data_IF_796285010842
#
_entry.id   IF_796285010842
#
_cell.length_a   1.000
_cell.length_b   1.000
_cell.length_c   1.000
_cell.angle_alpha   90.00
_cell.angle_beta   90.00
_cell.angle_gamma   90.00
#
_symmetry.space_group_name_H-M   'P 1'
#
loop_
_entity.id
_entity.type
_entity.pdbx_description
1 polymer ?
#
# COMPACT_ATOMS: atom_id res chain seq x y z
N UNK A 1 -4.91 7.20 -11.50
CA UNK A 1 -3.81 6.39 -10.07
C UNK A 1 -4.97 6.45 -9.47
N UNK A 2 -6.01 7.12 -9.24
CA UNK A 2 -7.57 6.94 -8.37
C UNK A 2 -8.43 6.02 -8.94
N UNK A 3 -9.36 5.37 -7.87
CA UNK A 3 -10.34 4.24 -8.30
C UNK A 3 -11.71 5.07 -8.51
N UNK A 4 -11.93 5.74 -7.67
CA UNK A 4 -13.10 6.71 -8.27
C UNK A 4 -12.10 8.06 -8.39
N UNK A 5 -12.87 8.62 -9.59
CA UNK A 5 -12.84 9.94 -10.35
C UNK A 5 -14.11 10.97 -9.80
N UNK A 6 -14.66 10.94 -9.20
CA UNK A 6 -15.37 11.49 -8.35
C UNK A 6 -15.01 12.19 -6.83
N UNK A 7 -14.14 11.72 -6.54
CA UNK A 7 -13.60 12.04 -5.11
C UNK A 7 -12.30 12.42 -5.21
N UNK A 8 -12.01 13.32 -4.03
CA UNK A 8 -10.76 13.51 -4.10
C UNK A 8 -9.77 14.31 -5.31
N UNK A 9 -8.70 14.74 -5.04
CA UNK A 9 -7.67 15.36 -5.98
C UNK A 9 -7.34 14.46 -6.89
N UNK A 10 -7.00 15.09 -7.81
CA UNK A 10 -6.15 13.96 -8.83
C UNK A 10 -4.81 14.01 -8.99
N UNK A 11 -4.24 13.07 -8.99
CA UNK A 11 -2.56 12.85 -8.67
C UNK A 11 -1.90 13.98 -9.23
N UNK A 12 -1.86 14.31 -10.61
CA UNK A 12 -1.35 15.52 -11.17
C UNK A 12 -1.99 16.52 -10.87
N UNK A 13 -2.27 17.17 -9.78
CA UNK A 13 -2.88 18.36 -9.42
C UNK A 13 -2.27 18.34 -8.27
N UNK A 14 -2.18 17.40 -7.37
CA UNK A 14 -1.28 16.66 -6.12
C UNK A 14 -0.18 17.11 -6.07
N UNK A 15 0.68 16.29 -7.48
CA UNK A 15 2.02 16.88 -7.50
C UNK A 15 2.86 18.05 -8.03
N UNK A 16 1.53 18.83 -8.45
CA UNK A 16 1.97 20.22 -8.96
C UNK A 16 2.22 21.00 -7.56
N UNK A 17 1.46 20.35 -6.60
CA UNK A 17 2.32 21.27 -5.41
C UNK A 17 2.86 20.46 -4.57
N UNK A 18 2.97 19.50 -4.58
CA UNK A 18 3.78 18.45 -3.60
C UNK A 18 5.37 18.82 -3.65
N UNK A 19 5.60 18.97 -2.21
CA UNK A 19 7.05 19.22 -1.77
C UNK A 19 7.92 18.01 -2.23
N UNK A 20 8.91 18.22 -2.08
CA UNK A 20 10.10 17.04 -2.46
C UNK A 20 9.77 16.31 -1.37
N UNK A 21 10.23 16.68 -0.17
CA UNK A 21 10.08 15.67 1.37
C UNK A 21 8.72 14.69 1.44
N UNK A 22 8.19 15.39 0.74
CA UNK A 22 6.26 14.76 1.12
C UNK A 22 6.86 13.39 0.06
N UNK A 23 6.95 13.63 -1.25
CA UNK A 23 7.23 12.71 -2.58
C UNK A 23 8.07 11.91 -1.97
N UNK A 24 9.61 11.80 -1.41
CA UNK A 24 10.49 10.91 -0.63
C UNK A 24 9.53 10.26 0.16
N UNK A 25 9.22 11.00 0.96
CA UNK A 25 8.40 10.18 1.79
C UNK A 25 7.36 9.16 1.88
N UNK A 26 6.58 9.33 0.94
CA UNK A 26 5.58 8.60 -0.18
C UNK A 26 6.63 7.59 -0.52
N UNK A 27 7.40 7.66 -1.52
CA UNK A 27 8.19 6.49 -2.32
C UNK A 27 8.85 6.06 -1.26
N UNK A 28 9.42 5.92 -0.02
CA UNK A 28 9.71 5.27 0.99
C UNK A 28 8.94 4.34 1.55
N UNK A 29 8.04 5.22 2.13
CA UNK A 29 6.69 4.64 3.37
C UNK A 29 5.94 3.42 2.67
N UNK A 30 5.57 3.70 0.80
CA UNK A 30 4.70 2.76 0.67
C UNK A 30 5.15 2.35 -0.51
N UNK A 31 6.49 2.28 -0.99
CA UNK A 31 7.07 1.90 -2.02
C UNK A 31 8.42 0.81 -1.42
N UNK A 32 9.17 1.05 -0.49
CA UNK A 32 10.33 0.64 -0.36
C UNK A 32 11.12 1.20 -1.21
N UNK A 33 10.82 2.40 -2.08
CA UNK A 33 11.81 2.62 -3.10
C UNK A 33 12.95 3.15 -2.48
N UNK A 34 14.66 2.52 -3.28
CA UNK A 34 15.70 3.37 -2.49
C UNK A 34 15.96 4.12 -3.17
N UNK A 35 15.38 4.58 -4.96
CA UNK A 35 15.68 5.55 -5.15
C UNK A 35 15.06 6.86 -5.07
N UNK A 36 14.14 6.59 -4.00
CA UNK A 36 13.22 7.75 -3.60
C UNK A 36 14.07 9.11 -3.95
N UNK A 37 14.46 9.66 -3.57
CA UNK A 37 15.50 11.39 -3.37
C UNK A 37 15.74 11.64 -5.20
N UNK A 38 16.09 10.54 -5.55
CA UNK A 38 16.74 10.86 -7.35
C UNK A 38 15.63 11.06 -7.71
N UNK A 39 14.46 10.12 -7.40
CA UNK A 39 13.06 10.28 -8.43
C UNK A 39 12.41 11.36 -8.07
N UNK A 40 12.13 11.84 -6.71
CA UNK A 40 11.82 13.35 -6.21
C UNK A 40 12.75 14.36 -6.98
N UNK A 41 14.10 14.45 -7.20
CA UNK A 41 14.35 14.90 -7.27
C UNK A 41 14.08 16.11 -8.88
N UNK A 42 13.99 14.50 -9.85
CA UNK A 42 13.68 14.61 -11.37
C UNK A 42 12.27 15.36 -11.31
N UNK A 43 11.44 15.08 -10.54
CA UNK A 43 10.19 15.14 -10.28
C UNK A 43 10.11 16.76 -10.57
N UNK A 44 10.48 17.25 -9.00
CA UNK A 44 10.76 18.49 -8.82
C UNK A 44 11.04 19.21 -10.14
N UNK A 45 12.35 19.03 -10.67
CA UNK A 45 12.86 19.66 -11.67
C UNK A 45 12.28 19.48 -13.00
N UNK A 46 11.92 18.84 -13.51
CA UNK A 46 10.98 18.65 -14.62
C UNK A 46 9.61 19.52 -14.63
N UNK A 47 8.52 19.29 -12.92
CA UNK A 47 7.79 20.24 -13.05
C UNK A 47 7.51 21.67 -13.13
N UNK A 48 8.74 22.21 -13.10
CA UNK A 48 9.52 23.56 -13.16
C UNK A 48 9.61 23.74 -14.70
N UNK A 49 9.26 23.50 -15.36
CA UNK A 49 9.56 23.49 -16.72
C UNK A 49 8.32 22.38 -17.81
N UNK A 50 8.01 21.81 -17.34
CA UNK A 50 6.74 20.89 -18.03
C UNK A 50 6.16 20.49 -17.40
N UNK A 51 4.76 20.41 -16.77
CA UNK A 51 4.13 19.38 -15.71
C UNK A 51 3.54 17.69 -16.50
N UNK A 52 3.68 17.20 -15.46
CA UNK A 52 3.99 15.62 -15.43
C UNK A 52 2.48 15.28 -15.79
N UNK A 53 0.95 15.27 -16.48
CA UNK A 53 -0.07 15.40 -16.36
C UNK A 53 -0.19 13.85 -17.13
N UNK A 54 0.84 13.02 -17.63
CA UNK A 54 0.00 11.25 -17.64
C UNK A 54 0.75 10.13 -16.84
N UNK A 55 0.75 9.27 -16.90
CA UNK A 55 1.51 8.24 -15.93
C UNK A 55 2.36 7.98 -17.28
N UNK A 56 2.35 8.14 -17.80
CA UNK A 56 3.46 7.63 -19.49
C UNK A 56 4.96 8.75 -19.03
N UNK A 57 4.26 10.03 -19.02
CA UNK A 57 5.22 10.64 -18.64
C UNK A 57 5.90 10.72 -17.30
N UNK A 58 5.76 10.01 -16.37
CA UNK A 58 5.89 10.00 -15.31
C UNK A 58 6.83 8.17 -14.55
N UNK A 59 6.17 7.32 -15.89
CA UNK A 59 7.16 6.59 -15.75
C UNK A 59 8.43 6.62 -16.92
N UNK A 60 8.23 7.08 -18.11
CA UNK A 60 9.60 7.36 -18.28
C UNK A 60 10.72 8.00 -17.87
N UNK A 61 10.36 9.47 -16.91
CA UNK A 61 11.07 9.83 -16.17
C UNK A 61 11.70 9.19 -15.40
N UNK A 62 10.64 8.37 -14.39
CA UNK A 62 11.52 7.55 -12.84
C UNK A 62 12.42 6.38 -14.46
N UNK A 63 11.88 5.98 -15.57
CA UNK A 63 13.21 4.90 -15.80
C UNK A 63 14.12 5.94 -16.44
N UNK A 64 14.36 6.92 -16.85
CA UNK A 64 15.68 7.69 -16.92
C UNK A 64 16.54 8.19 -16.00
N UNK A 65 16.12 8.37 -14.80
CA UNK A 65 16.80 8.29 -13.76
C UNK A 65 16.90 7.52 -12.96
N UNK A 66 16.59 6.31 -13.01
CA UNK A 66 16.87 5.18 -12.31
C UNK A 66 18.55 4.56 -12.97
N UNK A 67 19.51 4.09 -11.88
CA UNK A 67 21.11 4.14 -12.30
C UNK A 67 20.82 2.59 -12.85
N UNK A 68 20.02 1.43 -12.59
CA UNK A 68 20.16 0.34 -13.52
C UNK A 68 19.43 0.31 -14.67
N UNK A 69 19.69 0.16 -15.88
CA UNK A 69 19.42 -0.16 -17.00
C UNK A 69 18.78 -1.44 -17.22
N UNK A 70 19.24 -2.53 -16.44
CA UNK A 70 18.93 -3.73 -16.85
C UNK A 70 18.16 -3.98 -15.81
N UNK A 71 16.83 -3.89 -15.52
CA UNK A 71 16.28 -4.33 -14.34
C UNK A 71 15.39 -5.58 -15.12
N UNK A 72 14.81 -6.61 -14.14
CA UNK A 72 14.16 -8.09 -14.62
C UNK A 72 12.38 -7.28 -14.12
N UNK A 73 12.07 -6.03 -13.73
CA UNK A 73 10.84 -5.22 -13.51
C UNK A 73 10.91 -3.87 -13.42
N UNK A 74 9.67 -3.48 -14.16
CA UNK A 74 9.72 -2.52 -14.46
C UNK A 74 10.42 -1.47 -13.26
N UNK A 75 10.94 0.10 -13.65
CA UNK A 75 11.60 0.51 -12.22
C UNK A 75 10.65 1.55 -12.04
N UNK A 76 9.66 1.51 -12.63
CA UNK A 76 8.40 2.59 -11.98
C UNK A 76 7.23 2.02 -11.45
N UNK A 77 7.36 0.88 -10.93
CA UNK A 77 6.79 -0.37 -10.25
C UNK A 77 6.53 0.01 -8.48
N UNK A 78 7.32 -0.11 -8.14
CA UNK A 78 7.25 0.36 -6.71
C UNK A 78 7.06 2.19 -6.46
N UNK A 79 7.23 3.49 -7.31
CA UNK A 79 7.11 4.56 -7.36
C UNK A 79 5.48 4.60 -7.64
N UNK A 80 5.20 3.73 -8.74
CA UNK A 80 3.62 3.52 -8.99
C UNK A 80 2.53 2.93 -7.67
N UNK A 81 2.96 2.06 -7.65
CA UNK A 81 2.55 1.37 -6.00
C UNK A 81 2.47 2.42 -4.80
N UNK A 82 3.47 3.07 -4.50
CA UNK A 82 3.47 4.21 -3.78
C UNK A 82 2.55 5.21 -3.86
N UNK A 83 2.52 6.07 -5.11
CA UNK A 83 1.85 7.02 -5.97
C UNK A 83 0.01 6.20 -5.49
N UNK A 84 -0.29 5.18 -5.55
CA UNK A 84 -1.40 4.84 -5.92
C UNK A 84 -1.83 4.30 -4.26
N UNK A 85 -1.28 3.62 -3.59
CA UNK A 85 -1.63 3.79 -2.06
C UNK A 85 -1.70 5.38 -1.50
N UNK A 86 -0.82 6.00 -1.60
CA UNK A 86 -1.22 7.10 -1.20
C UNK A 86 -2.44 7.80 -2.00
N UNK A 87 -2.20 8.34 -2.96
CA UNK A 87 -3.65 8.74 -3.44
C UNK A 87 -5.15 8.21 -3.31
N UNK A 88 -5.25 7.21 -3.05
CA UNK A 88 -6.24 6.08 -2.71
C UNK A 88 -6.37 5.82 -1.24
N UNK A 89 -5.58 6.22 -0.23
CA UNK A 89 -5.75 6.31 1.17
C UNK A 89 -5.97 5.04 1.59
N UNK A 90 -5.30 3.80 0.72
CA UNK A 90 -5.88 2.18 0.29
C UNK A 90 -5.31 1.58 1.58
N UNK A 91 -4.60 1.99 2.30
CA UNK A 91 -3.79 1.06 3.81
C UNK A 91 -4.59 1.15 5.02
N UNK A 92 -5.53 2.83 5.12
CA UNK A 92 -6.62 3.49 5.82
C UNK A 92 -7.50 2.57 6.01
N UNK A 93 -8.27 2.65 4.08
CA UNK A 93 -9.27 2.37 3.77
C UNK A 93 -9.76 0.41 4.11
N UNK A 94 -8.28 -0.23 3.60
CA UNK A 94 -8.31 -1.35 4.15
C UNK A 94 -8.37 -2.07 5.36
N UNK A 95 -7.67 -0.83 6.12
CA UNK A 95 -8.10 -1.00 7.92
C UNK A 95 -9.38 -0.84 8.23
N UNK A 96 -10.20 0.30 7.57
CA UNK A 96 -11.00 0.04 8.11
C UNK A 96 -12.48 -1.02 7.70
N UNK A 97 -12.07 -1.22 6.42
CA UNK A 97 -12.80 -2.45 5.84
C UNK A 97 -13.01 -3.73 7.01
N UNK A 98 -11.41 -3.70 7.29
CA UNK A 98 -11.44 -5.22 7.92
C UNK A 98 -11.98 -4.86 9.89
N UNK A 99 -11.95 -3.89 10.21
CA UNK A 99 -13.09 -3.46 11.69
C UNK A 99 -14.64 -3.55 10.89
N UNK A 100 -15.26 -3.26 10.02
CA UNK A 100 -16.42 -3.42 9.12
C UNK A 100 -16.79 -4.94 9.43
N UNK A 101 -15.30 -5.63 8.56
CA UNK A 101 -16.06 -6.90 8.40
C UNK A 101 -16.10 -7.71 9.93
N UNK A 102 -14.96 -6.95 10.56
CA UNK A 102 -15.40 -7.94 12.44
C UNK A 102 -16.56 -7.79 13.11
N UNK A 103 -17.24 -6.68 12.71
CA UNK A 103 -18.49 -6.20 13.23
C UNK A 103 -19.87 -7.06 12.86
N UNK A 104 -19.89 -7.02 11.21
CA UNK A 104 -21.08 -7.80 10.55
C UNK A 104 -20.64 -9.21 10.46
N UNK A 105 -20.19 -10.04 10.69
CA UNK A 105 -19.51 -11.16 10.70
C UNK A 105 -20.21 -11.77 11.33
N UNK A 106 -21.33 -12.63 11.34
CA UNK A 106 -21.79 -13.81 12.02
C UNK A 106 -20.93 -14.77 12.58
N UNK A 107 -21.72 -15.28 14.10
CA UNK A 107 -21.24 -16.77 14.32
C UNK A 107 -20.64 -18.12 13.28
N UNK A 108 -19.31 -18.30 13.46
CA UNK A 108 -19.16 -19.45 12.18
C UNK A 108 -18.73 -18.52 11.12
N UNK A 109 -18.76 -17.31 11.38
CA UNK A 109 -18.55 -16.95 9.82
C UNK A 109 -16.89 -16.63 9.48
N UNK A 110 -16.37 -16.30 7.99
CA UNK A 110 -14.66 -16.65 7.66
C UNK A 110 -14.48 -15.08 7.24
N UNK A 111 -13.40 -14.81 7.60
CA UNK A 111 -13.15 -13.49 7.21
C UNK A 111 -11.31 -14.29 6.06
N UNK A 112 -11.59 -14.36 4.83
CA UNK A 112 -10.10 -14.61 3.87
C UNK A 112 -9.89 -13.25 3.37
N UNK A 113 -9.07 -12.99 3.48
CA UNK A 113 -8.17 -11.83 3.21
C UNK A 113 -7.04 -12.24 1.94
N UNK A 114 -6.29 -11.85 1.03
CA UNK A 114 -5.67 -11.98 0.15
C UNK A 114 -4.52 -10.84 0.00
N UNK A 115 -3.53 -10.51 0.20
CA UNK A 115 -2.58 -9.62 0.60
C UNK A 115 -1.57 -9.70 -0.71
N UNK A 116 -1.43 -8.30 -1.42
CA UNK A 116 -0.32 -8.28 -2.69
C UNK A 116 1.27 -8.07 -2.54
N UNK A 117 0.81 -7.22 -0.90
CA UNK A 117 2.22 -6.84 -0.37
C UNK A 117 2.42 -6.39 1.26
N UNK A 118 3.46 -6.37 1.07
CA UNK A 118 4.09 -6.25 2.99
C UNK A 118 3.42 -5.48 3.58
N UNK A 119 2.76 -4.39 3.39
CA UNK A 119 2.11 -3.26 3.69
C UNK A 119 0.78 -3.49 4.11
N UNK A 120 0.27 -4.33 3.21
CA UNK A 120 -1.32 -5.07 3.93
C UNK A 120 -0.83 -6.45 4.26
N UNK A 121 -0.17 -7.26 3.98
CA UNK A 121 0.38 -8.51 5.36
C UNK A 121 0.58 -7.67 6.52
N UNK A 122 1.57 -6.61 6.64
CA UNK A 122 1.56 -5.87 8.00
C UNK A 122 0.37 -5.99 8.74
N UNK A 123 -0.88 -5.13 8.20
CA UNK A 123 -2.11 -4.79 8.47
C UNK A 123 -2.82 -6.27 8.88
N UNK A 124 -2.95 -6.92 7.97
CA UNK A 124 -3.81 -8.06 8.39
C UNK A 124 -3.16 -8.87 9.55
N UNK A 125 -1.66 -9.39 9.70
CA UNK A 125 -0.92 -9.76 11.00
C UNK A 125 -1.54 -8.95 12.21
N UNK A 126 -1.35 -7.75 12.41
CA UNK A 126 -1.80 -6.76 13.46
C UNK A 126 -2.83 -6.69 13.43
N UNK A 127 -3.92 -7.21 12.53
CA UNK A 127 -5.62 -7.16 12.67
C UNK A 127 -5.91 -8.01 13.82
N UNK A 128 -5.01 -9.40 13.40
CA UNK A 128 -5.16 -10.58 14.18
C UNK A 128 -4.85 -11.20 15.05
N UNK A 129 -3.48 -10.77 15.52
CA UNK A 129 -2.56 -10.38 16.39
C UNK A 129 -3.43 -10.74 17.87
N UNK A 130 -4.49 -10.06 18.12
CA UNK A 130 -5.20 -10.23 19.59
C UNK A 130 -6.02 -10.92 19.46
N UNK A 131 -6.30 -11.40 18.12
CA UNK A 131 -7.09 -12.60 18.27
C UNK A 131 -6.89 -14.47 18.60
N UNK A 132 -5.03 -13.98 17.55
CA UNK A 132 -4.54 -15.15 18.25
C UNK A 132 -3.95 -15.07 19.22
N UNK A 133 -3.93 -14.26 20.01
CA UNK A 133 -3.32 -14.47 21.47
C UNK A 133 -4.81 -14.77 22.28
N UNK A 134 -5.38 -14.86 22.03
CA UNK A 134 -6.71 -15.22 22.92
C UNK A 134 -6.81 -16.90 22.81
N UNK A 135 -6.17 -17.17 21.75
CA UNK A 135 -6.73 -18.92 21.56
C UNK A 135 -5.55 -19.72 22.83
N UNK A 136 -6.05 -20.90 22.86
CA UNK A 136 -5.69 -21.75 23.56
C UNK A 136 -3.77 -22.47 23.23
N UNK A 137 -2.88 -22.55 24.00
CA UNK A 137 -1.56 -22.66 23.40
C UNK A 137 -1.38 -23.68 22.71
N UNK A 138 -2.00 -24.91 23.07
CA UNK A 138 -2.05 -26.17 22.88
C UNK A 138 -2.65 -26.27 21.34
N UNK A 139 -3.21 -25.76 20.72
CA UNK A 139 -3.28 -25.02 19.25
C UNK A 139 -2.16 -25.02 18.43
N UNK A 140 -1.72 -25.75 17.70
CA UNK A 140 -0.48 -25.98 16.81
C UNK A 140 -0.37 -24.83 15.89
N UNK A 141 -0.53 -23.34 16.30
CA UNK A 141 -0.24 -22.40 15.20
C UNK A 141 0.91 -22.27 14.93
N UNK A 142 1.18 -22.84 13.21
CA UNK A 142 2.29 -22.58 12.59
C UNK A 142 2.10 -21.68 12.23
N UNK A 143 3.81 -20.86 12.96
CA UNK A 143 3.91 -19.62 12.23
C UNK A 143 4.28 -19.50 10.89
N UNK A 144 4.85 -20.42 10.16
CA UNK A 144 5.58 -20.39 8.70
C UNK A 144 3.43 -20.42 7.65
N UNK A 145 2.70 -20.61 8.23
CA UNK A 145 1.90 -21.11 7.58
C UNK A 145 0.44 -19.54 7.71
N UNK A 146 1.44 -18.56 8.20
CA UNK A 146 0.02 -17.81 8.45
C UNK A 146 -0.10 -16.90 6.92
N UNK A 147 0.52 -17.38 6.29
CA UNK A 147 0.13 -16.61 5.06
C UNK A 147 -1.57 -17.25 4.54
N UNK A 148 -1.72 -18.47 4.86
CA UNK A 148 -3.17 -18.93 4.41
C UNK A 148 -3.75 -19.70 5.35
N UNK A 149 -4.30 -18.78 6.75
CA UNK A 149 -5.05 -19.32 7.94
C UNK A 149 -6.17 -19.12 7.82
N UNK A 150 -7.12 -19.87 7.52
CA UNK A 150 -8.43 -19.28 8.16
C UNK A 150 -8.19 -19.37 9.75
N UNK A 151 -8.60 -18.07 9.95
CA UNK A 151 -9.17 -17.61 10.94
C UNK A 151 -10.42 -17.94 11.61
N UNK A 152 -10.86 -18.54 12.13
CA UNK A 152 -12.53 -18.59 12.59
C UNK A 152 -12.52 -17.78 13.81
N UNK A 153 -13.33 -16.50 14.24
CA UNK A 153 -13.34 -16.00 15.60
C UNK A 153 -14.21 -16.39 16.46
N UNK A 154 -13.75 -16.63 17.80
CA UNK A 154 -14.04 -17.25 18.48
C UNK A 154 -15.68 -16.46 19.21
N UNK A 155 -16.37 -17.29 19.43
CA UNK A 155 -17.79 -16.48 19.46
C UNK A 155 -18.77 -16.25 20.85
N UNK A 156 -17.46 -15.74 21.83
CA UNK A 156 -17.97 -14.94 23.16
C UNK A 156 -17.13 -13.58 23.55
N UNK A 157 -18.60 -12.92 22.73
CA UNK A 157 -18.75 -11.57 23.04
C UNK A 157 -20.02 -11.90 23.94
N UNK A 158 -20.33 -12.30 25.04
CA UNK A 158 -21.08 -11.46 26.48
C UNK A 158 -21.06 -10.46 26.38
#
# INVERSE_FOLDING_TARGET
>A
MRFDNTVGEPFSEWLEKAKKEEIIEILYKFGDEKHARLIADAIIETQKSSPIRTTLQLASLIKDVYPEKKLKINPATKSFQAFRIFINNELNEFKESLEIAKRIIKKDGLIVVISFHSLEDGIVKEFFKPIIKSFPKDIPLNSKAVSYTHLTLPTTYE
#
